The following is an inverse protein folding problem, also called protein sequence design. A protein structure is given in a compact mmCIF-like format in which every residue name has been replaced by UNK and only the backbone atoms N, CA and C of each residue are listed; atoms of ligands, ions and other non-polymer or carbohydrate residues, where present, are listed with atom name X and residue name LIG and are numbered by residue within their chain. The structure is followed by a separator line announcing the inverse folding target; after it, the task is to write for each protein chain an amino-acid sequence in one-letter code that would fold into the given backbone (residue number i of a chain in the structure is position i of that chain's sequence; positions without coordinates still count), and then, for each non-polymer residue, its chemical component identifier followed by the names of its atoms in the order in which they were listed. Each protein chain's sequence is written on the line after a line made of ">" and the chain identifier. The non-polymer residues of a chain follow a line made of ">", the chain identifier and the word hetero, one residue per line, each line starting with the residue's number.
data_IF_023968992891
#
_entry.id   IF_023968992891
#
_cell.length_a   1.000
_cell.length_b   1.000
_cell.length_c   1.000
_cell.angle_alpha   90.00
_cell.angle_beta   90.00
_cell.angle_gamma   90.00
#
_symmetry.space_group_name_H-M   'P 1'
#
loop_
_entity.id
_entity.type
_entity.pdbx_description
1 polymer ?
#
# COMPACT_ATOMS: atom_id res chain seq x y z
N UNK A 1 -43.63 31.48 15.61
CA UNK A 1 -44.56 30.65 15.11
C UNK A 1 -44.33 30.75 13.13
N UNK A 2 -43.42 29.93 12.81
CA UNK A 2 -43.73 30.02 11.07
C UNK A 2 -43.17 28.37 10.65
N UNK A 3 -43.92 27.10 10.43
CA UNK A 3 -43.77 26.00 10.24
C UNK A 3 -42.88 26.08 8.60
N UNK A 4 -41.32 25.04 8.50
CA UNK A 4 -41.21 25.43 7.02
C UNK A 4 -41.64 23.53 7.33
N UNK A 5 -42.02 22.57 6.90
CA UNK A 5 -42.18 21.28 6.56
C UNK A 5 -40.97 20.97 5.18
N UNK A 6 -40.12 19.70 6.18
CA UNK A 6 -39.36 19.31 5.34
C UNK A 6 -40.01 18.14 4.67
N UNK A 7 -40.25 17.68 3.45
CA UNK A 7 -40.39 16.16 3.18
C UNK A 7 -38.94 15.39 2.88
N UNK A 8 -38.97 14.56 3.72
CA UNK A 8 -38.42 13.18 3.56
C UNK A 8 -38.50 11.75 2.78
N UNK A 9 -38.01 12.25 1.40
CA UNK A 9 -38.13 10.73 0.71
C UNK A 9 -37.76 9.25 1.71
N UNK A 10 -38.13 8.70 1.98
CA UNK A 10 -38.44 7.10 2.48
C UNK A 10 -38.70 6.33 1.05
N UNK A 11 -37.73 5.77 0.65
CA UNK A 11 -37.46 4.73 -0.74
C UNK A 11 -37.59 3.34 0.02
N UNK A 12 -39.00 2.90 -0.15
CA UNK A 12 -38.66 1.13 0.75
C UNK A 12 -37.50 0.19 -0.14
N UNK A 13 -37.14 -0.47 0.01
CA UNK A 13 -36.28 -1.74 -0.43
C UNK A 13 -37.30 -2.84 -0.04
N UNK A 14 -38.16 -3.40 -1.09
CA UNK A 14 -38.44 -4.45 -0.61
C UNK A 14 -37.79 -5.90 -0.79
N UNK A 15 -37.69 -6.11 -0.08
CA UNK A 15 -37.33 -7.83 0.43
C UNK A 15 -38.48 -8.77 0.26
N UNK A 16 -38.20 -9.25 -0.82
CA UNK A 16 -38.93 -10.43 -1.71
C UNK A 16 -39.00 -12.13 -0.71
N UNK A 17 -39.88 -11.86 0.13
CA UNK A 17 -39.28 -13.11 1.25
C UNK A 17 -40.45 -14.13 0.25
N UNK A 18 -39.54 -15.34 -0.77
CA UNK A 18 -40.69 -16.45 -0.96
C UNK A 18 -40.09 -17.53 0.15
N UNK A 19 -41.50 -18.10 0.64
CA UNK A 19 -42.26 -18.99 1.52
C UNK A 19 -42.32 -20.21 1.11
N UNK A 20 -41.92 -21.49 1.37
CA UNK A 20 -42.23 -22.53 1.87
C UNK A 20 -41.62 -22.70 3.22
N UNK A 21 -42.34 -23.48 4.27
CA UNK A 21 -43.66 -24.08 4.21
C UNK A 21 -43.04 -25.21 4.94
N UNK A 22 -43.36 -25.51 6.20
CA UNK A 22 -43.71 -25.94 7.42
C UNK A 22 -43.03 -27.66 7.28
N UNK A 23 -42.67 -27.84 8.66
CA UNK A 23 -42.08 -28.98 9.55
C UNK A 23 -40.83 -29.83 9.13
N UNK A 24 -40.24 -29.38 10.40
CA UNK A 24 -39.88 -30.37 11.94
C UNK A 24 -39.65 -30.31 12.85
N UNK A 25 -39.72 -31.03 13.91
CA UNK A 25 -39.50 -30.87 15.09
C UNK A 25 -38.22 -31.65 15.39
N UNK A 26 -37.70 -31.52 16.58
CA UNK A 26 -36.63 -32.50 17.62
C UNK A 26 -35.51 -32.94 16.77
N UNK A 27 -34.18 -32.17 16.86
CA UNK A 27 -33.23 -33.33 17.85
C UNK A 27 -32.03 -32.42 17.95
N UNK A 28 -32.04 -31.99 19.62
CA UNK A 28 -30.95 -31.66 19.85
C UNK A 28 -30.53 -33.17 19.93
N UNK A 29 -28.76 -33.53 19.58
CA UNK A 29 -28.10 -34.40 19.96
C UNK A 29 -26.93 -33.47 20.79
N UNK A 30 -26.71 -34.22 21.98
CA UNK A 30 -25.41 -33.71 23.06
C UNK A 30 -24.21 -34.62 21.94
N UNK A 31 -24.00 -34.53 21.16
CA UNK A 31 -22.57 -35.06 20.40
C UNK A 31 -21.30 -34.30 19.96
N UNK A 32 -21.66 -32.86 20.10
CA UNK A 32 -20.41 -32.05 20.16
C UNK A 32 -19.79 -31.61 21.21
N UNK A 33 -19.83 -32.61 21.77
CA UNK A 33 -18.56 -32.00 23.19
C UNK A 33 -17.79 -33.63 23.45
N UNK A 34 -16.63 -33.62 22.28
CA UNK A 34 -15.67 -34.24 22.61
C UNK A 34 -15.37 -34.21 21.04
N UNK A 35 -14.10 -33.92 21.17
CA UNK A 35 -13.11 -33.63 20.38
C UNK A 35 -11.42 -33.70 21.23
N UNK A 36 -11.17 -34.86 21.30
CA UNK A 36 -9.77 -35.08 22.38
C UNK A 36 -8.73 -34.50 21.57
N UNK A 37 -7.39 -34.04 22.94
CA UNK A 37 -6.30 -34.02 22.79
C UNK A 37 -5.29 -34.83 22.83
N UNK A 38 -5.11 -35.15 21.21
CA UNK A 38 -3.78 -35.62 20.85
C UNK A 38 -3.32 -34.94 19.67
N UNK A 39 -1.95 -34.41 19.51
CA UNK A 39 -1.29 -33.84 19.11
C UNK A 39 0.22 -34.11 19.54
N UNK A 40 0.66 -35.64 19.74
CA UNK A 40 1.90 -36.08 19.74
C UNK A 40 3.15 -35.28 18.51
N UNK A 41 3.74 -34.20 19.69
CA UNK A 41 5.20 -34.29 19.06
C UNK A 41 6.39 -35.48 18.33
N UNK A 42 5.91 -35.45 17.00
CA UNK A 42 7.54 -36.07 16.62
C UNK A 42 8.22 -35.36 15.83
N UNK A 43 9.35 -35.07 16.88
CA UNK A 43 10.65 -34.45 16.52
C UNK A 43 11.10 -34.92 15.45
N UNK A 44 10.99 -33.83 14.15
CA UNK A 44 11.60 -33.32 12.72
C UNK A 44 13.00 -32.78 12.91
N UNK A 45 14.02 -33.61 13.48
CA UNK A 45 15.12 -32.70 13.55
C UNK A 45 15.95 -32.17 11.58
N UNK A 46 15.64 -31.14 11.58
CA UNK A 46 16.40 -30.92 10.62
C UNK A 46 17.26 -29.66 10.38
N UNK A 47 18.22 -30.66 9.32
CA UNK A 47 19.22 -30.43 9.65
C UNK A 47 19.21 -28.97 8.89
N UNK A 48 20.03 -27.89 8.87
CA UNK A 48 19.91 -26.46 7.91
C UNK A 48 20.84 -27.00 6.44
N UNK A 49 20.08 -26.93 5.24
CA UNK A 49 21.02 -27.02 4.48
C UNK A 49 21.30 -25.56 3.72
N UNK A 50 22.37 -25.11 4.17
CA UNK A 50 22.89 -24.02 3.80
C UNK A 50 23.14 -23.72 2.34
N UNK A 51 21.83 -22.86 1.14
CA UNK A 51 21.99 -22.58 0.01
C UNK A 51 23.35 -22.46 -0.30
N UNK A 52 24.40 -23.04 -1.13
CA UNK A 52 25.47 -22.73 -1.61
C UNK A 52 25.57 -22.56 -3.41
N UNK A 53 25.53 -21.27 -3.60
CA UNK A 53 26.05 -21.21 -5.04
C UNK A 53 27.35 -21.52 -5.31
N UNK A 54 27.63 -22.41 -7.05
CA UNK A 54 28.73 -22.81 -7.76
C UNK A 54 28.57 -21.90 -8.57
N UNK A 55 30.02 -20.93 -8.57
CA UNK A 55 30.26 -19.67 -9.52
C UNK A 55 31.52 -20.36 -10.82
N UNK A 56 32.32 -21.45 -10.03
CA UNK A 56 33.13 -22.19 -10.93
C UNK A 56 33.15 -23.85 -10.33
N UNK A 57 33.84 -24.32 -11.33
CA UNK A 57 34.42 -25.98 -10.63
C UNK A 57 35.01 -25.86 -9.50
N UNK A 58 34.67 -26.46 -8.37
CA UNK A 58 35.69 -26.43 -6.97
C UNK A 58 35.06 -24.94 -6.05
N UNK A 59 34.60 -24.15 -6.55
CA UNK A 59 34.28 -22.85 -5.22
C UNK A 59 32.93 -22.69 -4.92
N UNK A 60 33.03 -22.63 -4.26
CA UNK A 60 31.21 -22.56 -3.51
C UNK A 60 31.31 -21.21 -2.44
N UNK A 61 30.07 -20.54 -2.36
CA UNK A 61 30.16 -19.15 -1.67
C UNK A 61 28.67 -19.39 -1.23
N UNK A 62 28.83 -19.01 0.38
CA UNK A 62 27.52 -18.82 1.37
C UNK A 62 26.92 -18.04 1.42
N UNK A 63 25.65 -17.71 2.09
CA UNK A 63 24.96 -16.28 2.11
C UNK A 63 25.79 -15.01 3.34
N UNK A 64 27.01 -15.74 4.07
CA UNK A 64 28.00 -15.22 4.56
C UNK A 64 28.75 -14.34 4.23
N UNK A 65 29.08 -14.53 2.42
CA UNK A 65 30.25 -14.47 1.98
C UNK A 65 32.00 -15.03 2.15
N UNK A 66 31.44 -16.15 2.94
CA UNK A 66 32.32 -17.20 2.85
C UNK A 66 32.73 -18.65 2.19
N UNK A 67 33.74 -17.86 1.21
CA UNK A 67 34.28 -18.61 0.04
C UNK A 67 35.15 -20.44 0.64
N UNK A 68 34.34 -21.41 0.52
CA UNK A 68 34.93 -22.70 0.07
C UNK A 68 36.11 -23.12 -0.60
N UNK A 69 37.36 -23.11 -1.09
CA UNK A 69 38.15 -23.93 -2.17
C UNK A 69 38.52 -25.17 -1.78
N UNK A 70 38.94 -25.46 -3.09
CA UNK A 70 38.96 -26.61 -3.08
C UNK A 70 40.69 -26.87 -1.88
N UNK A 71 41.19 -27.99 -1.56
CA UNK A 71 42.57 -28.63 -1.25
C UNK A 71 43.58 -28.76 -2.27
N UNK A 72 44.33 -27.40 -2.36
CA UNK A 72 45.16 -27.69 -3.16
C UNK A 72 46.31 -27.83 -2.83
N UNK A 73 47.16 -29.02 -3.18
CA UNK A 73 48.63 -29.76 -2.93
C UNK A 73 49.29 -28.60 -3.16
N UNK A 74 49.84 -27.52 -2.22
CA UNK A 74 51.01 -26.47 -2.08
C UNK A 74 52.41 -26.84 -2.48
N UNK A 75 52.50 -27.12 -3.85
CA UNK A 75 53.90 -27.29 -3.75
C UNK A 75 54.77 -25.45 -4.14
N UNK A 76 55.25 -25.62 -2.87
CA UNK A 76 56.32 -24.38 -2.86
C UNK A 76 57.40 -24.86 -3.29
N UNK A 77 57.53 -24.17 -4.77
CA UNK A 77 58.76 -23.64 -5.84
C UNK A 77 58.21 -23.04 -6.93
N UNK A 78 57.94 -21.46 -6.34
CA UNK A 78 58.42 -20.30 -7.56
C UNK A 78 58.30 -19.11 -6.63
N UNK A 79 59.05 -18.40 -6.54
CA UNK A 79 59.27 -16.98 -5.56
C UNK A 79 58.88 -16.03 -6.47
N UNK A 80 57.69 -15.12 -6.00
CA UNK A 80 56.82 -14.16 -6.42
C UNK A 80 55.87 -14.35 -7.78
N UNK A 81 54.26 -14.45 -7.57
CA UNK A 81 53.28 -14.14 -8.13
C UNK A 81 52.27 -15.12 -7.56
N UNK A 82 51.51 -14.97 -6.95
CA UNK A 82 49.90 -15.92 -6.65
C UNK A 82 49.23 -14.70 -5.42
N UNK A 83 49.50 -13.56 -4.70
CA UNK A 83 48.72 -13.43 -4.09
C UNK A 83 47.34 -12.07 -4.39
N UNK A 84 48.20 -11.48 -5.79
CA UNK A 84 47.87 -10.59 -6.45
C UNK A 84 46.79 -10.82 -7.63
N UNK A 85 46.80 -12.06 -8.08
CA UNK A 85 45.64 -12.86 -8.85
C UNK A 85 44.52 -13.13 -8.14
N UNK A 86 45.07 -13.62 -7.34
CA UNK A 86 43.40 -14.29 -6.06
C UNK A 86 43.05 -12.27 -5.87
N UNK A 87 43.66 -11.81 -5.33
CA UNK A 87 42.96 -10.04 -4.67
C UNK A 87 42.44 -9.76 -5.71
N UNK A 88 42.96 -9.68 -7.11
CA UNK A 88 41.90 -9.15 -8.31
C UNK A 88 40.98 -10.09 -8.38
N UNK A 89 40.82 -11.39 -8.77
CA UNK A 89 39.80 -11.70 -8.78
C UNK A 89 38.52 -11.74 -7.61
N UNK A 90 38.79 -11.78 -6.43
CA UNK A 90 38.03 -11.45 -5.40
C UNK A 90 37.22 -10.16 -5.52
N UNK A 91 37.91 -8.77 -6.15
CA UNK A 91 37.60 -8.07 -6.58
C UNK A 91 36.80 -7.74 -8.00
N UNK A 92 37.18 -8.39 -9.14
CA UNK A 92 36.44 -8.77 -9.95
C UNK A 92 35.35 -9.10 -9.79
N UNK A 93 35.02 -10.39 -8.60
CA UNK A 93 33.68 -11.28 -8.42
C UNK A 93 32.62 -9.89 -7.38
N UNK A 94 33.27 -9.30 -6.89
CA UNK A 94 32.81 -8.07 -6.12
C UNK A 94 32.14 -6.75 -6.70
N UNK A 95 32.77 -6.61 -7.96
CA UNK A 95 32.30 -5.91 -8.93
C UNK A 95 31.28 -6.52 -9.60
N UNK A 96 31.63 -7.63 -9.88
CA UNK A 96 30.61 -8.12 -11.31
C UNK A 96 29.00 -8.69 -10.65
N UNK A 97 29.31 -8.69 -9.09
CA UNK A 97 28.25 -8.82 -7.73
C UNK A 97 27.76 -7.78 -7.66
N UNK A 98 28.30 -6.74 -7.95
CA UNK A 98 27.97 -5.05 -7.64
C UNK A 98 27.63 -4.92 -8.72
N UNK A 99 27.39 -5.30 -10.19
CA UNK A 99 26.52 -4.76 -11.20
C UNK A 99 25.58 -6.27 -11.54
N UNK A 100 25.20 -6.47 -10.57
CA UNK A 100 23.76 -7.48 -11.27
C UNK A 100 22.66 -6.90 -11.08
N UNK A 101 21.89 -5.82 -11.72
CA UNK A 101 20.83 -5.22 -11.25
C UNK A 101 21.14 -3.15 -11.88
N UNK A 102 20.53 -3.34 -13.44
CA UNK A 102 20.12 -1.88 -13.42
C UNK A 102 19.39 -1.66 -12.16
N UNK A 103 19.99 -1.48 -11.16
CA UNK A 103 19.10 -0.30 -9.87
C UNK A 103 18.81 1.26 -10.29
N UNK A 104 17.88 1.19 -11.16
CA UNK A 104 17.80 2.95 -11.99
C UNK A 104 17.90 3.62 -10.72
N UNK A 105 18.59 4.58 -10.55
CA UNK A 105 18.79 5.08 -9.37
C UNK A 105 17.77 6.26 -8.83
N UNK A 106 17.23 5.93 -7.96
CA UNK A 106 15.80 6.63 -7.05
C UNK A 106 16.25 8.25 -7.72
N UNK A 107 15.11 8.86 -8.16
CA UNK A 107 15.16 10.32 -8.13
C UNK A 107 14.80 11.13 -7.27
N UNK A 108 14.77 10.32 -5.84
CA UNK A 108 14.96 11.12 -4.52
C UNK A 108 16.28 11.02 -3.95
N UNK A 109 16.73 12.82 -4.34
CA UNK A 109 18.18 13.27 -3.32
C UNK A 109 18.24 12.52 -2.28
N UNK A 110 19.81 12.19 -2.26
CA UNK A 110 20.33 11.72 -0.96
C UNK A 110 20.70 12.60 0.09
N UNK A 111 20.94 13.82 -0.46
CA UNK A 111 21.42 15.19 0.41
C UNK A 111 20.74 16.31 0.33
N UNK A 112 20.47 16.88 1.49
CA UNK A 112 19.32 18.23 1.75
C UNK A 112 19.77 19.44 1.25
N UNK A 113 21.24 19.82 0.15
CA UNK A 113 21.77 20.82 -0.25
C UNK A 113 20.73 21.42 -1.30
N UNK A 114 19.34 21.63 -1.15
CA UNK A 114 18.61 22.55 -1.54
C UNK A 114 17.51 23.52 -1.34
N UNK A 115 17.38 24.28 -1.07
CA UNK A 115 16.38 25.64 -0.80
C UNK A 115 15.31 25.33 0.47
N UNK A 116 15.03 26.85 0.94
CA UNK A 116 14.41 26.75 1.98
C UNK A 116 13.15 25.77 1.64
N UNK A 117 12.84 24.75 2.60
CA UNK A 117 11.82 23.97 3.31
C UNK A 117 12.47 22.50 2.69
N UNK A 118 13.44 22.15 2.20
CA UNK A 118 14.09 20.83 2.18
C UNK A 118 12.66 19.98 1.26
N UNK A 119 13.38 18.77 0.65
CA UNK A 119 12.42 17.60 0.19
C UNK A 119 11.21 17.17 0.91
N UNK A 120 10.07 16.80 0.14
CA UNK A 120 9.05 16.29 1.50
C UNK A 120 9.27 15.06 0.99
N UNK A 121 9.41 14.09 1.96
CA UNK A 121 9.97 12.68 1.58
C UNK A 121 8.61 12.36 2.06
N UNK A 122 7.61 10.80 1.49
CA UNK A 122 6.65 9.87 1.48
C UNK A 122 6.92 9.00 1.26
N UNK A 123 6.17 7.65 2.19
CA UNK A 123 5.96 6.63 1.74
C UNK A 123 4.14 6.00 1.54
N UNK A 124 4.13 5.46 0.92
CA UNK A 124 2.92 5.22 0.56
C UNK A 124 2.32 3.43 0.81
N UNK A 125 1.73 3.18 1.25
CA UNK A 125 1.12 2.19 2.19
C UNK A 125 -0.20 1.50 1.33
N UNK A 126 0.00 0.92 1.06
CA UNK A 126 -1.31 0.64 0.22
C UNK A 126 -2.03 -1.30 -0.44
N UNK A 127 -2.88 -1.45 -0.82
CA UNK A 127 -3.53 -2.50 -1.14
C UNK A 127 -4.29 -2.72 -2.42
N UNK A 128 -3.71 -1.88 -3.29
CA UNK A 128 -4.37 -1.51 -4.36
C UNK A 128 -5.91 -2.31 -5.14
N UNK A 129 -6.43 -0.56 -5.11
CA UNK A 129 -7.58 -1.28 -6.18
C UNK A 129 -6.88 0.72 -7.41
N UNK A 130 -8.11 0.78 -7.95
CA UNK A 130 -7.91 1.78 -8.95
C UNK A 130 -7.96 2.94 -8.29
N UNK A 131 -8.43 3.16 -7.17
CA UNK A 131 -8.15 4.28 -6.31
C UNK A 131 -6.91 4.65 -5.52
N UNK A 132 -6.39 3.37 -4.82
CA UNK A 132 -4.38 3.54 -4.66
C UNK A 132 -3.98 3.75 -6.18
N UNK A 133 -4.22 3.59 -7.29
CA UNK A 133 -3.36 3.75 -7.97
C UNK A 133 -3.85 5.14 -8.83
N UNK A 134 -4.97 5.71 -8.57
CA UNK A 134 -4.97 7.26 -8.82
C UNK A 134 -3.88 8.07 -7.65
N UNK A 135 -4.13 7.51 -6.12
CA UNK A 135 -3.35 7.93 -5.23
C UNK A 135 -1.55 7.84 -6.08
N UNK A 136 -1.12 7.07 -6.19
CA UNK A 136 0.01 6.81 -6.93
C UNK A 136 0.74 7.68 -8.04
N UNK A 137 -0.69 7.96 -8.73
CA UNK A 137 -0.48 8.77 -9.89
C UNK A 137 -0.62 9.94 -9.43
N UNK A 138 -1.34 10.43 -8.67
CA UNK A 138 -1.65 11.67 -8.63
C UNK A 138 -0.18 12.33 -7.45
N UNK A 139 0.40 11.33 -6.72
CA UNK A 139 1.95 11.69 -6.13
C UNK A 139 2.58 11.80 -7.44
N UNK A 140 3.24 10.48 -7.77
CA UNK A 140 4.61 10.84 -8.98
C UNK A 140 4.22 11.75 -9.78
N UNK A 141 3.40 12.40 -10.58
CA UNK A 141 2.91 13.25 -11.51
C UNK A 141 3.33 14.76 -11.04
N UNK A 142 3.01 14.91 -9.36
CA UNK A 142 3.66 16.16 -8.88
C UNK A 142 4.60 16.30 -7.82
N UNK A 143 5.48 15.21 -8.05
CA UNK A 143 6.70 15.03 -7.26
C UNK A 143 7.52 16.56 -7.47
N UNK A 144 7.12 16.99 -8.56
CA UNK A 144 8.28 18.43 -9.09
C UNK A 144 7.44 19.62 -8.97
N UNK A 145 6.53 19.47 -8.63
CA UNK A 145 5.12 20.74 -8.55
C UNK A 145 5.20 21.05 -6.99
N UNK A 146 5.55 19.93 -6.18
CA UNK A 146 5.46 20.14 -4.34
C UNK A 146 6.26 19.55 -3.63
N UNK A 147 7.86 19.61 -4.70
CA UNK A 147 8.89 19.11 -4.09
C UNK A 147 8.46 18.13 -3.27
N UNK A 148 7.91 16.76 -3.52
CA UNK A 148 8.03 15.73 -2.73
C UNK A 148 9.08 14.77 -3.72
N UNK A 149 9.17 13.24 -2.75
CA UNK A 149 10.05 12.39 -3.13
C UNK A 149 9.38 11.34 -2.39
N UNK A 150 8.79 10.07 -3.02
CA UNK A 150 8.07 8.89 -3.00
C UNK A 150 9.55 8.02 -2.84
N UNK A 151 9.81 7.85 -1.57
CA UNK A 151 10.89 6.93 -0.82
C UNK A 151 10.37 5.41 -1.14
N UNK A 152 9.42 4.85 -0.79
CA UNK A 152 8.65 3.44 -1.00
C UNK A 152 7.63 3.53 -1.19
N UNK A 153 6.83 2.52 -2.10
CA UNK A 153 5.47 2.37 -1.96
C UNK A 153 5.96 0.50 -1.05
N UNK A 154 4.66 0.72 -0.33
CA UNK A 154 4.64 -0.70 0.87
C UNK A 154 3.57 -1.65 0.28
N UNK A 155 3.17 -2.72 -0.05
CA UNK A 155 2.13 -3.65 -0.17
C UNK A 155 1.95 -4.16 0.98
N UNK A 156 0.62 -3.70 1.27
CA UNK A 156 -0.45 -4.98 2.28
C UNK A 156 -1.46 -5.69 1.75
N UNK A 157 -1.90 -6.31 2.82
CA UNK A 157 -3.56 -7.39 2.27
C UNK A 157 -4.48 -6.47 2.02
N UNK A 158 -5.52 -6.72 1.33
CA UNK A 158 -6.51 -6.08 1.83
C UNK A 158 -7.65 -6.21 0.43
N UNK A 159 -7.45 -5.00 -0.57
CA UNK A 159 -8.37 -5.58 -1.68
C UNK A 159 -8.22 -6.97 -2.51
N UNK A 160 -6.89 -7.26 -2.54
CA UNK A 160 -6.40 -8.09 -3.28
C UNK A 160 -5.09 -9.08 -2.21
N UNK A 161 -4.42 -9.92 -2.62
CA UNK A 161 -3.47 -10.66 -2.42
C UNK A 161 -2.33 -9.44 -2.66
N UNK A 162 -1.04 -9.78 -1.72
CA UNK A 162 0.02 -8.83 -1.91
C UNK A 162 0.71 -8.73 -2.66
N UNK A 163 0.94 -10.07 -3.68
CA UNK A 163 1.38 -10.46 -4.97
C UNK A 163 1.00 -9.76 -6.11
N UNK A 164 -0.87 -10.20 -6.10
CA UNK A 164 -0.78 -9.13 -6.99
C UNK A 164 -1.25 -7.89 -7.18
N UNK A 165 -1.53 -7.18 -5.44
CA UNK A 165 -1.32 -5.46 -4.96
C UNK A 165 0.31 -5.02 -5.78
N UNK A 166 1.36 -5.59 -5.76
CA UNK A 166 2.68 -5.25 -6.12
C UNK A 166 2.59 -5.61 -7.65
N UNK A 167 2.00 -6.58 -8.24
CA UNK A 167 2.03 -6.38 -9.37
C UNK A 167 1.29 -5.41 -9.97
N UNK A 168 0.26 -5.17 -9.56
CA UNK A 168 -0.42 -3.58 -9.92
C UNK A 168 0.12 -2.51 -9.96
N UNK A 169 0.82 -2.06 -8.76
CA UNK A 169 1.76 -1.21 -8.48
C UNK A 169 2.29 -1.31 -9.77
N UNK A 170 3.49 -1.96 -9.79
CA UNK A 170 4.23 -2.27 -10.98
C UNK A 170 3.65 -1.90 -12.23
N UNK A 171 2.78 -1.89 -12.85
CA UNK A 171 2.15 -1.95 -13.36
C UNK A 171 1.67 -0.36 -13.99
N UNK A 172 1.29 0.55 -12.88
CA UNK A 172 1.35 1.57 -12.87
C UNK A 172 2.58 2.42 -13.03
N UNK A 173 3.80 2.37 -12.00
CA UNK A 173 4.87 2.29 -12.08
C UNK A 173 5.57 2.47 -13.60
N UNK A 174 5.20 1.19 -14.25
CA UNK A 174 6.00 1.05 -15.61
C UNK A 174 5.16 1.88 -16.68
N UNK A 175 3.62 1.88 -16.54
CA UNK A 175 2.89 3.20 -16.83
C UNK A 175 3.37 4.77 -17.23
N UNK A 176 3.80 5.25 -15.53
CA UNK A 176 4.57 6.43 -15.73
C UNK A 176 6.02 6.31 -15.95
N UNK A 177 6.93 5.26 -16.33
CA UNK A 177 8.07 5.37 -16.19
C UNK A 177 8.83 6.06 -15.22
N UNK A 178 8.48 5.04 -14.12
CA UNK A 178 8.87 5.33 -12.52
C UNK A 178 9.31 3.60 -11.69
N UNK A 179 9.72 3.23 -12.59
CA UNK A 179 10.43 1.58 -12.07
C UNK A 179 11.50 1.51 -10.94
N UNK A 180 12.07 2.80 -11.00
CA UNK A 180 13.32 3.45 -10.18
C UNK A 180 12.26 3.64 -8.74
N UNK A 181 11.23 3.83 -8.23
CA UNK A 181 10.55 3.59 -7.46
C UNK A 181 10.62 2.32 -7.07
N UNK A 182 11.20 2.79 -5.64
CA UNK A 182 11.39 0.67 -4.86
C UNK A 182 10.15 0.23 -4.21
N UNK A 183 9.74 -0.64 -4.25
CA UNK A 183 8.43 -1.66 -4.29
C UNK A 183 8.53 -2.51 -3.36
N UNK A 184 7.41 -2.67 -1.97
CA UNK A 184 8.38 -3.81 -1.07
C UNK A 184 6.73 -4.78 -0.49
N UNK A 185 7.44 -6.00 -0.52
CA UNK A 185 5.99 -6.97 0.06
C UNK A 185 6.16 -6.94 1.25
N UNK A 186 4.41 -6.36 2.21
CA UNK A 186 4.90 -6.57 3.40
C UNK A 186 3.59 -7.33 4.21
N UNK A 187 2.79 -7.49 5.10
CA UNK A 187 2.03 -8.30 5.43
C UNK A 187 0.36 -8.53 4.52
N UNK A 188 1.02 -10.05 4.79
CA UNK A 188 -0.07 -11.07 3.71
C UNK A 188 -1.73 -11.27 4.20
N UNK A 189 -1.74 -10.79 5.54
CA UNK A 189 -2.82 -11.16 6.38
C UNK A 189 -3.04 -10.55 7.22
N UNK A 190 -4.59 -10.29 7.89
CA UNK A 190 -4.16 -9.33 8.96
C UNK A 190 -4.02 -10.15 10.32
N UNK A 191 -3.60 -9.19 11.53
CA UNK A 191 -2.55 -9.59 12.57
C UNK A 191 -3.15 -10.64 13.27
N UNK A 192 -4.93 -10.97 13.19
CA UNK A 192 -6.02 -12.01 13.70
C UNK A 192 -6.65 -12.03 12.37
N UNK A 193 -6.20 -13.16 12.23
CA UNK A 193 -7.24 -13.94 11.10
C UNK A 193 -8.93 -14.42 11.53
N UNK A 194 -10.17 -13.41 11.33
CA UNK A 194 -11.19 -13.80 11.73
C UNK A 194 -11.29 -15.35 11.30
N UNK A 195 -12.37 -16.34 12.00
CA UNK A 195 -12.76 -17.37 10.84
C UNK A 195 -13.57 -17.27 9.84
N UNK A 196 -13.51 -18.15 8.73
CA UNK A 196 -14.33 -18.05 7.80
C UNK A 196 -14.88 -17.53 7.09
N UNK A 197 -15.76 -16.41 7.30
CA UNK A 197 -17.37 -15.99 7.41
C UNK A 197 -16.99 -14.87 6.50
N UNK A 198 -15.89 -14.87 5.71
CA UNK A 198 -15.58 -13.69 4.27
C UNK A 198 -16.55 -15.03 2.74
N UNK A 199 -17.81 -14.92 2.80
CA UNK A 199 -18.30 -15.72 1.49
C UNK A 199 -17.34 -15.05 0.52
N UNK A 200 -16.92 -15.68 -0.42
CA UNK A 200 -16.18 -14.86 -1.23
C UNK A 200 -17.27 -14.45 -2.35
N UNK A 201 -17.81 -14.07 -2.02
CA UNK A 201 -19.18 -12.90 -2.92
C UNK A 201 -18.50 -11.65 -2.87
N UNK A 202 -18.14 -10.59 -3.81
CA UNK A 202 -17.67 -9.64 -4.39
C UNK A 202 -16.86 -8.70 -3.62
N UNK A 203 -15.12 -8.95 -4.01
CA UNK A 203 -14.64 -8.33 -4.16
C UNK A 203 -14.55 -6.94 -5.29
N UNK A 204 -14.79 -5.74 -4.55
CA UNK A 204 -14.88 -4.74 -5.38
C UNK A 204 -14.30 -4.41 -6.64
N UNK A 205 -13.14 -4.62 -6.46
CA UNK A 205 -12.18 -4.26 -7.02
C UNK A 205 -11.51 -5.79 -8.22
N UNK A 206 -12.44 -6.67 -7.88
CA UNK A 206 -11.46 -8.22 -8.92
C UNK A 206 -10.81 -8.95 -7.47
N UNK A 207 -10.84 -9.98 -7.94
CA UNK A 207 -9.81 -11.01 -7.84
C UNK A 207 -8.23 -10.57 -7.58
N UNK A 208 -7.76 -10.03 -8.53
CA UNK A 208 -6.62 -9.30 -8.52
C UNK A 208 -6.21 -7.84 -7.78
N UNK A 209 -7.59 -7.39 -7.83
CA UNK A 209 -7.80 -5.94 -7.39
C UNK A 209 -7.51 -4.58 -8.41
N UNK A 210 -7.66 -5.27 -9.36
CA UNK A 210 -7.71 -4.14 -10.57
C UNK A 210 -9.15 -4.72 -11.81
N UNK A 211 -9.81 -5.39 -11.13
CA UNK A 211 -11.49 -5.48 -12.06
C UNK A 211 -10.97 -6.61 -12.85
N UNK A 212 -10.24 -7.82 -12.06
CA UNK A 212 -9.62 -8.71 -13.08
C UNK A 212 -9.28 -8.25 -14.79
N UNK A 213 -8.78 -7.03 -15.03
CA UNK A 213 -8.63 -7.04 -16.52
C UNK A 213 -7.76 -7.38 -17.46
N UNK A 214 -8.33 -7.77 -18.05
CA UNK A 214 -6.92 -8.64 -18.92
C UNK A 214 -5.92 -8.03 -19.19
N UNK A 215 -4.34 -8.13 -19.22
CA UNK A 215 -2.74 -7.67 -20.07
C UNK A 215 -2.32 -7.75 -20.37
N UNK A 216 -1.63 -7.35 -21.68
CA UNK A 216 -1.04 -8.50 -22.65
C UNK A 216 0.43 -8.62 -22.20
N UNK A 217 0.76 -7.83 -21.03
CA UNK A 217 2.00 -8.01 -20.40
C UNK A 217 1.81 -7.94 -18.99
N UNK A 218 2.21 -9.15 -18.10
CA UNK A 218 2.85 -8.71 -16.87
C UNK A 218 3.83 -8.44 -16.47
N UNK A 219 3.92 -6.92 -15.41
CA UNK A 219 5.22 -6.61 -15.12
C UNK A 219 5.78 -7.30 -14.40
N UNK A 220 7.64 -7.00 -14.73
CA UNK A 220 8.69 -8.01 -13.93
C UNK A 220 8.74 -7.89 -12.48
N UNK A 221 8.68 -8.99 -11.93
CA UNK A 221 8.89 -8.77 -10.13
C UNK A 221 10.17 -9.01 -10.12
N UNK A 222 11.33 -8.50 -10.55
CA UNK A 222 12.44 -8.10 -10.63
C UNK A 222 12.64 -6.83 -10.16
N UNK A 223 11.78 -5.49 -10.01
CA UNK A 223 11.67 -4.93 -10.01
C UNK A 223 11.03 -4.54 -8.32
N UNK A 224 10.40 -5.67 -7.86
CA UNK A 224 10.46 -5.67 -6.26
C UNK A 224 11.61 -6.09 -5.08
N UNK A 225 11.83 -5.59 -4.49
CA UNK A 225 12.79 -5.60 -3.39
C UNK A 225 12.56 -6.49 -2.43
N UNK A 226 13.48 -7.22 -2.21
CA UNK A 226 13.38 -8.81 -1.50
C UNK A 226 13.02 -8.39 -0.35
N UNK A 227 13.51 -7.38 0.35
CA UNK A 227 13.14 -6.41 1.69
C UNK A 227 11.52 -7.01 2.34
N UNK A 228 11.55 -7.06 3.53
CA UNK A 228 10.22 -6.90 4.12
C UNK A 228 9.83 -5.61 4.08
N UNK A 229 8.34 -5.22 3.89
CA UNK A 229 8.33 -3.78 3.83
C UNK A 229 8.18 -2.72 4.84
N UNK A 230 7.85 -3.89 6.61
CA UNK A 230 7.77 -3.32 7.84
C UNK A 230 9.59 -2.78 8.11
N UNK A 231 10.39 -3.65 8.01
CA UNK A 231 11.90 -3.36 7.76
C UNK A 231 12.31 -2.15 7.10
N UNK A 232 11.94 -2.17 6.07
CA UNK A 232 12.17 -1.06 4.97
C UNK A 232 11.64 -0.04 5.87
N UNK A 233 10.37 0.48 6.16
CA UNK A 233 10.32 1.36 6.71
C UNK A 233 11.01 1.74 7.91
N UNK A 234 10.95 1.01 8.66
CA UNK A 234 12.44 0.71 10.10
C UNK A 234 13.87 1.35 9.56
N UNK A 235 14.26 1.36 7.99
CA UNK A 235 15.58 2.04 7.83
C UNK A 235 15.15 3.45 7.39
N UNK A 236 13.95 3.57 6.70
CA UNK A 236 13.82 4.64 5.95
C UNK A 236 13.70 6.14 7.30
N UNK A 237 13.03 5.54 8.40
CA UNK A 237 12.72 6.24 9.56
C UNK A 237 13.76 6.74 10.55
N UNK A 238 14.76 5.64 10.17
CA UNK A 238 16.17 5.71 11.23
C UNK A 238 16.82 6.73 9.98
N UNK A 239 16.89 6.55 8.57
CA UNK A 239 17.77 7.32 8.07
C UNK A 239 17.26 8.58 7.92
N UNK A 240 16.38 8.80 7.70
CA UNK A 240 15.33 10.33 7.63
C UNK A 240 14.74 10.77 8.77
N UNK A 241 15.12 10.73 10.09
CA UNK A 241 14.46 11.16 11.05
C UNK A 241 13.56 12.56 11.06
N UNK A 242 12.16 12.14 11.58
CA UNK A 242 11.10 13.26 11.56
C UNK A 242 10.72 13.76 9.93
N UNK A 243 11.27 13.11 8.88
CA UNK A 243 11.66 13.80 7.68
C UNK A 243 10.26 13.33 6.39
N UNK A 244 10.05 11.87 6.89
CA UNK A 244 9.09 11.41 6.11
C UNK A 244 7.75 11.11 6.93
N UNK A 245 6.83 11.66 5.59
CA UNK A 245 5.87 11.26 6.09
C UNK A 245 4.54 10.01 5.62
N UNK A 246 3.90 8.89 6.49
CA UNK A 246 3.35 7.88 5.71
C UNK A 246 2.21 7.86 5.52
N UNK A 247 1.55 7.68 4.14
CA UNK A 247 0.36 7.41 3.79
C UNK A 247 0.32 6.18 3.92
N UNK A 248 -1.04 5.80 4.88
CA UNK A 248 -1.64 4.43 5.01
C UNK A 248 -2.74 4.41 4.26
N UNK A 249 -3.31 4.09 3.33
CA UNK A 249 -4.47 3.71 2.55
C UNK A 249 -5.05 2.25 1.92
N UNK A 250 -4.20 1.87 2.77
CA UNK A 250 -5.06 0.01 3.19
C UNK A 250 -4.95 0.13 4.77
N UNK A 251 -4.92 -1.73 5.06
CA UNK A 251 -4.96 -2.17 6.03
C UNK A 251 -4.31 -1.93 6.76
N UNK A 252 -4.13 -1.73 7.62
CA UNK A 252 -2.73 -0.59 9.27
C UNK A 252 -1.99 -1.75 9.19
N UNK A 253 -2.04 -3.27 9.34
CA UNK A 253 -1.02 -3.95 9.36
C UNK A 253 0.40 -4.18 9.63
N UNK A 254 0.92 -3.37 8.49
CA UNK A 254 2.44 -3.40 8.14
C UNK A 254 2.67 -2.12 9.09
N UNK A 255 1.83 -1.41 9.22
CA UNK A 255 2.15 -0.05 10.25
C UNK A 255 1.80 -0.27 11.73
N UNK A 256 0.80 -1.37 12.11
CA UNK A 256 0.72 -1.66 13.65
C UNK A 256 1.90 -2.83 13.90
N UNK A 257 2.50 -3.68 12.69
CA UNK A 257 3.81 -4.31 12.83
C UNK A 257 5.00 -3.67 13.15
N UNK A 258 4.82 -2.23 12.54
CA UNK A 258 6.26 -1.87 12.33
C UNK A 258 6.25 -1.33 14.28
N UNK A 259 4.86 -0.48 14.63
CA UNK A 259 5.03 0.04 16.23
C UNK A 259 5.60 -0.95 17.02
N UNK A 260 5.00 -2.37 17.02
CA UNK A 260 4.90 -3.32 17.59
C UNK A 260 6.30 -4.32 17.85
N UNK A 261 7.14 -4.01 16.34
CA UNK A 261 8.84 -4.41 16.17
C UNK A 261 9.62 -3.19 16.41
N UNK A 262 9.37 -1.94 15.87
CA UNK A 262 10.37 -0.96 16.30
C UNK A 262 9.91 0.50 16.48
N UNK A 263 9.12 0.31 18.05
CA UNK A 263 8.94 1.48 18.46
C UNK A 263 9.44 2.60 18.50
N UNK A 264 10.76 2.56 18.25
CA UNK A 264 11.65 3.85 18.42
C UNK A 264 11.93 4.58 16.93
N UNK A 265 10.93 3.67 15.78
CA UNK A 265 11.17 4.07 14.42
C UNK A 265 9.78 4.90 14.24
N UNK A 266 8.28 4.12 15.15
CA UNK A 266 7.76 5.01 14.52
C UNK A 266 7.52 6.70 15.15
N UNK A 267 8.76 6.76 16.47
CA UNK A 267 8.65 7.69 16.80
C UNK A 267 9.66 8.75 15.27
N UNK A 268 9.97 8.52 14.93
CA UNK A 268 11.22 9.27 13.87
C UNK A 268 10.08 9.48 12.63
N UNK A 269 8.60 9.20 12.58
CA UNK A 269 7.99 9.83 11.79
C UNK A 269 7.42 11.13 11.73
N UNK A 270 7.74 12.05 10.47
CA UNK A 270 7.03 13.27 10.92
C UNK A 270 5.69 13.37 10.74
N UNK A 271 4.73 12.77 9.69
CA UNK A 271 3.57 12.88 9.89
C UNK A 271 2.94 11.38 9.85
N UNK A 272 1.43 10.45 9.98
CA UNK A 272 0.84 9.51 9.72
C UNK A 272 -0.85 10.21 9.57
N UNK A 273 -0.75 9.61 8.32
CA UNK A 273 -2.12 10.03 7.40
C UNK A 273 -2.70 8.29 7.34
N UNK A 274 -3.92 8.15 7.55
CA UNK A 274 -4.91 7.18 7.00
C UNK A 274 -5.67 7.44 6.32
N UNK A 275 -6.68 6.62 5.38
CA UNK A 275 -7.62 6.54 4.66
C UNK A 275 -8.11 5.37 5.57
N UNK A 276 -9.56 5.64 6.37
CA UNK A 276 -9.72 4.79 6.56
C UNK A 276 -11.13 4.73 8.01
N UNK A 277 -11.46 4.49 8.75
CA UNK A 277 -12.34 4.57 9.90
C UNK A 277 -13.85 5.07 9.69
N UNK A 278 -14.73 5.14 10.98
CA UNK A 278 -15.10 6.70 10.52
C UNK A 278 -16.05 7.13 11.89
N UNK A 279 -16.69 8.00 11.88
CA UNK A 279 -16.71 9.15 12.59
C UNK A 279 -18.26 8.67 13.41
N UNK A 280 -19.36 8.66 12.64
CA UNK A 280 -20.60 8.62 12.92
C UNK A 280 -21.01 7.37 13.22
N UNK A 281 -19.78 5.98 12.91
CA UNK A 281 -20.84 4.58 12.83
C UNK A 281 -20.86 4.35 11.49
N UNK A 282 -20.84 5.45 10.35
CA UNK A 282 -21.01 4.70 8.82
C UNK A 282 -20.19 3.82 8.56
N UNK A 283 -20.80 2.55 8.30
CA UNK A 283 -19.50 1.65 7.35
C UNK A 283 -20.01 1.87 5.98
N UNK A 284 -19.04 1.21 4.78
CA UNK A 284 -18.74 0.42 3.91
C UNK A 284 -18.58 -1.05 4.05
N UNK A 285 -18.34 -1.97 4.41
CA UNK A 285 -18.22 -3.41 4.38
C UNK A 285 -19.02 -3.81 5.55
N UNK A 286 -19.26 -3.71 7.03
CA UNK A 286 -19.92 -3.69 8.22
C UNK A 286 -20.76 -2.57 8.30
N UNK A 287 -22.22 -2.81 9.28
CA UNK A 287 -22.88 -2.41 9.57
C UNK A 287 -21.87 -1.04 10.17
N UNK A 288 -21.31 -0.72 10.88
CA UNK A 288 -20.82 0.10 11.58
C UNK A 288 -19.04 0.03 11.32
N UNK A 289 -18.16 -0.61 9.99
CA UNK A 289 -17.21 -0.44 10.35
C UNK A 289 -16.84 -0.38 8.63
N UNK A 290 -15.73 0.76 8.88
CA UNK A 290 -15.14 1.39 7.22
C UNK A 290 -14.12 -0.23 6.81
N UNK A 291 -14.11 -0.50 5.73
CA UNK A 291 -12.99 -1.39 5.10
C UNK A 291 -12.00 -1.98 5.82
N UNK A 292 -10.65 -0.79 5.30
CA UNK A 292 -9.12 -0.87 6.22
C UNK A 292 -9.62 -1.38 7.44
N UNK A 293 -10.24 -0.46 7.85
CA UNK A 293 -10.36 -0.66 9.52
C UNK A 293 -10.87 -2.15 10.14
N UNK A 294 -11.83 -2.36 8.87
CA UNK A 294 -12.81 -3.63 9.25
C UNK A 294 -11.75 -4.83 9.01
N UNK A 295 -10.80 -4.72 8.23
CA UNK A 295 -9.73 -6.05 7.57
C UNK A 295 -8.93 -6.20 8.78
N UNK A 296 -9.02 -5.42 9.58
CA UNK A 296 -7.72 -5.71 10.14
C UNK A 296 -7.87 -4.61 11.60
N UNK A 297 -8.92 -4.93 12.31
CA UNK A 297 -9.52 -4.16 13.50
C UNK A 297 -8.37 -4.34 14.61
N UNK A 298 -8.05 -5.02 14.94
CA UNK A 298 -6.67 -5.12 15.71
C UNK A 298 -5.81 -4.41 15.34
N UNK A 299 -5.06 -4.39 14.40
CA UNK A 299 -3.89 -3.46 13.72
C UNK A 299 -4.44 -2.13 13.75
N UNK A 300 -5.58 -1.46 13.52
CA UNK A 300 -6.23 -0.22 13.61
C UNK A 300 -6.35 0.27 14.85
N UNK A 301 -6.91 -0.98 16.04
CA UNK A 301 -6.35 -0.34 17.42
C UNK A 301 -5.06 -0.28 17.88
N UNK A 302 -4.18 -0.77 17.73
CA UNK A 302 -2.91 -0.77 17.79
C UNK A 302 -2.06 0.40 17.35
N UNK A 303 -2.34 1.13 16.13
CA UNK A 303 -1.88 2.17 15.42
C UNK A 303 -2.41 3.32 16.75
N UNK A 304 -3.81 3.48 16.39
CA UNK A 304 -4.57 4.46 17.28
C UNK A 304 -3.84 4.64 18.44
N UNK A 305 -4.08 3.48 19.62
CA UNK A 305 -3.20 3.85 20.48
C UNK A 305 -1.89 3.54 21.03
N UNK A 306 -0.84 3.37 20.29
CA UNK A 306 0.59 3.31 20.07
C UNK A 306 1.14 4.74 19.22
N UNK A 307 0.54 5.18 18.27
CA UNK A 307 1.06 6.15 17.68
C UNK A 307 1.69 6.88 18.28
N UNK A 308 3.04 7.41 18.13
CA UNK A 308 3.81 8.91 19.04
C UNK A 308 2.92 10.42 18.77
N UNK A 309 1.71 10.19 17.43
CA UNK A 309 1.70 11.93 17.28
C UNK A 309 0.45 11.47 17.33
N UNK A 310 -0.88 12.32 17.10
CA UNK A 310 -1.82 12.38 16.12
C UNK A 310 -1.93 12.44 15.01
N UNK A 311 -3.01 10.98 14.54
CA UNK A 311 -3.00 10.89 13.47
C UNK A 311 -3.93 11.25 12.90
N UNK A 312 -3.44 11.77 11.72
CA UNK A 312 -4.56 12.03 10.43
C UNK A 312 -5.44 11.70 9.95
N UNK A 313 -6.73 11.14 9.99
CA UNK A 313 -7.57 10.18 9.49
C UNK A 313 -8.84 11.02 8.51
N UNK A 314 -8.92 10.36 7.71
CA UNK A 314 -9.46 10.59 5.86
C UNK A 314 -10.59 9.74 6.41
N UNK A 315 -12.12 9.77 7.23
CA UNK A 315 -12.69 8.71 7.25
C UNK A 315 -13.71 8.47 5.92
N UNK A 316 -14.13 7.14 6.56
CA UNK A 316 -15.73 7.22 5.55
C UNK A 316 -16.38 8.29 4.92
N UNK A 317 -16.78 8.83 6.41
CA UNK A 317 -17.91 9.72 6.12
C UNK A 317 -17.70 11.21 4.96
N UNK A 318 -16.58 11.26 5.05
CA UNK A 318 -15.93 12.45 4.50
C UNK A 318 -15.67 11.96 2.95
N UNK A 319 -15.01 11.04 2.37
CA UNK A 319 -15.44 10.36 0.78
C UNK A 319 -16.99 10.16 1.03
N UNK A 320 -18.13 9.94 1.68
CA UNK A 320 -19.59 9.64 0.92
C UNK A 320 -19.75 11.52 0.50
N UNK A 321 -19.57 12.71 1.52
CA UNK A 321 -20.00 13.93 1.53
C UNK A 321 -18.96 14.06 -0.36
N UNK A 322 -17.95 13.79 -0.43
CA UNK A 322 -17.59 13.77 -2.49
C UNK A 322 -17.89 13.11 -3.27
N UNK A 323 -18.71 12.23 -2.69
CA UNK A 323 -19.45 11.50 -4.11
C UNK A 323 -20.43 12.13 -4.79
N UNK A 324 -21.10 12.47 -4.56
CA UNK A 324 -21.77 13.58 -5.53
C UNK A 324 -20.84 14.91 -6.21
N UNK A 325 -19.43 14.87 -5.83
CA UNK A 325 -18.83 15.78 -6.93
C UNK A 325 -18.09 14.85 -8.10
N UNK A 326 -18.22 13.62 -8.15
CA UNK A 326 -17.54 12.75 -8.68
C UNK A 326 -18.07 11.83 -8.84
N UNK A 327 -18.91 11.83 -10.66
CA UNK A 327 -19.44 10.86 -11.09
C UNK A 327 -18.96 10.16 -11.80
N UNK A 328 -19.37 8.95 -12.13
CA UNK A 328 -18.94 7.72 -13.32
C UNK A 328 -18.70 8.12 -13.99
N UNK A 329 -19.64 8.79 -15.00
CA UNK A 329 -19.78 9.56 -16.48
C UNK A 329 -18.77 11.06 -16.58
N UNK A 330 -18.46 11.94 -14.92
CA UNK A 330 -17.26 12.57 -15.64
C UNK A 330 -16.16 11.87 -15.63
N UNK A 331 -16.08 11.12 -14.59
CA UNK A 331 -14.38 10.10 -14.63
C UNK A 331 -14.16 9.22 -16.09
N UNK A 332 -15.11 9.19 -16.43
CA UNK A 332 -14.62 8.26 -18.04
C UNK A 332 -14.99 9.27 -18.93
N UNK A 333 -15.99 10.83 -19.33
CA UNK A 333 -15.73 11.61 -20.11
C UNK A 333 -14.53 12.42 -20.08
N UNK A 334 -14.39 12.78 -19.14
CA UNK A 334 -13.16 13.56 -18.48
C UNK A 334 -11.90 12.26 -19.34
N UNK A 335 -11.66 11.49 -19.07
CA UNK A 335 -10.19 10.90 -18.84
C UNK A 335 -10.03 10.09 -19.76
N UNK A 336 -11.30 9.26 -21.18
CA UNK A 336 -11.41 8.15 -21.49
C UNK A 336 -10.06 8.36 -23.03
N UNK A 337 -10.01 9.45 -23.06
CA UNK A 337 -9.30 10.03 -24.33
C UNK A 337 -8.12 9.87 -23.51
N UNK A 338 -7.46 10.20 -22.61
CA UNK A 338 -6.48 10.73 -21.62
C UNK A 338 -4.81 10.09 -22.51
N UNK A 339 -3.97 10.80 -22.78
CA UNK A 339 -2.78 10.35 -23.52
C UNK A 339 -1.67 9.92 -21.92
N UNK A 340 -2.21 9.88 -20.78
CA UNK A 340 -1.41 9.27 -20.04
C UNK A 340 -1.70 7.96 -19.74
N UNK A 341 -0.61 7.02 -19.52
CA UNK A 341 -0.15 5.72 -19.68
C UNK A 341 -0.83 5.05 -18.86
N UNK A 342 -0.77 5.66 -17.65
CA UNK A 342 -1.44 5.28 -15.96
C UNK A 342 -2.88 5.70 -16.27
N UNK A 343 -3.68 6.60 -16.74
CA UNK A 343 -5.19 6.67 -16.72
C UNK A 343 -5.50 5.79 -17.69
N UNK A 344 -4.67 5.04 -19.00
CA UNK A 344 -4.87 4.06 -19.62
C UNK A 344 -5.09 3.13 -19.24
N UNK A 345 -4.20 2.52 -18.20
CA UNK A 345 -4.70 1.17 -17.66
C UNK A 345 -5.89 1.80 -16.65
N UNK A 346 -5.85 2.62 -15.72
CA UNK A 346 -7.36 2.58 -14.78
C UNK A 346 -8.59 2.81 -15.83
N UNK A 347 -8.49 3.54 -17.10
CA UNK A 347 -9.81 3.16 -17.82
C UNK A 347 -10.01 1.95 -17.93
N UNK A 348 -9.17 0.95 -18.32
CA UNK A 348 -9.40 -0.55 -18.93
C UNK A 348 -10.10 -1.49 -17.42
N UNK A 349 -9.28 -1.07 -16.56
CA UNK A 349 -9.93 -1.54 -15.47
C UNK A 349 -10.96 -0.65 -14.08
N UNK A 350 -11.45 0.48 -14.51
CA UNK A 350 -12.25 0.90 -14.01
C UNK A 350 -13.74 0.62 -14.86
N UNK A 351 -13.32 0.77 -16.37
CA UNK A 351 -14.55 0.76 -16.81
C UNK A 351 -15.02 -0.79 -16.45
N UNK A 352 -14.66 -1.87 -16.32
CA UNK A 352 -15.35 -3.24 -15.68
C UNK A 352 -15.39 -2.94 -14.42
N UNK A 353 -14.92 -2.54 -13.28
CA UNK A 353 -15.22 -2.16 -11.75
C UNK A 353 -16.74 -1.26 -11.73
N UNK A 354 -16.45 0.08 -12.68
CA UNK A 354 -17.66 0.47 -12.01
C UNK A 354 -18.84 0.70 -13.54
N UNK A 355 -18.87 -0.08 -13.92
CA UNK A 355 -19.97 -0.92 -15.11
C UNK A 355 -21.31 -0.75 -15.07
N UNK A 356 -21.77 -1.05 -13.99
CA UNK A 356 -23.21 -0.67 -12.85
C UNK A 356 -22.59 0.68 -11.50
N UNK A 357 -21.67 0.68 -11.55
CA UNK A 357 -21.70 2.20 -10.62
C UNK A 357 -22.18 3.71 -11.13
N UNK A 358 -22.42 4.31 -10.12
CA UNK A 358 -23.38 6.06 -10.58
C UNK A 358 -21.85 6.89 -10.09
N UNK A 359 -21.42 6.16 -8.81
CA UNK A 359 -20.42 7.47 -7.96
C UNK A 359 -19.28 6.66 -8.54
N UNK A 360 -18.19 7.29 -8.37
CA UNK A 360 -16.62 6.97 -8.96
C UNK A 360 -16.16 7.74 -7.44
N UNK A 361 -15.08 7.02 -6.51
CA UNK A 361 -14.80 7.04 -5.45
C UNK A 361 -13.39 6.64 -5.18
N UNK A 362 -12.31 7.72 -6.12
CA UNK A 362 -10.72 7.37 -5.77
C UNK A 362 -10.45 8.14 -4.40
N UNK A 363 -11.35 6.84 -3.34
CA UNK A 363 -10.83 7.05 -1.24
C UNK A 363 -9.45 7.92 -1.57
N UNK A 364 -8.63 7.09 -1.62
CA UNK A 364 -7.30 6.94 -1.56
C UNK A 364 -6.21 8.06 -2.03
N UNK A 365 -6.94 8.39 -3.17
CA UNK A 365 -6.67 9.91 -3.85
C UNK A 365 -6.82 11.20 -2.65
N UNK A 366 -7.78 10.96 -2.50
CA UNK A 366 -8.14 12.38 -1.59
C UNK A 366 -6.95 12.24 -0.48
N UNK A 367 -6.09 11.44 0.13
CA UNK A 367 -5.21 11.25 1.33
C UNK A 367 -4.09 11.90 0.55
N UNK A 368 -3.99 11.02 -0.43
CA UNK A 368 -3.03 11.63 -1.10
C UNK A 368 -2.27 13.40 -1.74
N UNK A 369 -3.98 14.17 -2.22
CA UNK A 369 -4.53 15.52 -2.35
C UNK A 369 -3.97 16.20 -1.20
N UNK A 370 -4.57 15.69 0.32
CA UNK A 370 -4.54 16.39 1.56
C UNK A 370 -3.10 16.19 1.96
N UNK A 371 -2.15 15.28 1.24
CA UNK A 371 -0.74 15.46 1.95
C UNK A 371 -0.08 16.55 0.65
N UNK A 372 -0.51 16.39 -0.05
CA UNK A 372 0.30 17.79 -1.44
C UNK A 372 0.00 19.26 -1.23
N UNK A 373 -1.44 19.33 -1.01
CA UNK A 373 -2.07 20.78 -0.70
C UNK A 373 -3.04 20.47 0.68
N UNK A 374 -2.25 20.79 1.83
CA UNK A 374 -2.98 20.78 2.85
C UNK A 374 -3.70 21.72 3.21
N UNK A 375 -3.40 22.93 2.74
CA UNK A 375 -4.41 24.32 2.60
C UNK A 375 -5.68 23.74 1.93
N UNK A 376 -5.95 22.55 1.19
CA UNK A 376 -7.51 21.95 0.97
C UNK A 376 -8.09 21.31 2.12
N UNK A 377 -7.24 21.42 2.97
CA UNK A 377 -8.53 20.93 4.40
C UNK A 377 -9.36 22.30 4.84
N UNK A 378 -10.60 21.83 5.21
CA UNK A 378 -11.60 23.40 5.14
C UNK A 378 -12.12 22.80 6.63
N UNK A 379 -12.12 22.01 7.26
CA UNK A 379 -12.51 21.47 8.86
C UNK A 379 -11.48 20.05 9.13
N UNK A 380 -10.76 20.13 9.98
CA UNK A 380 -10.48 19.38 10.92
C UNK A 380 -10.68 19.07 12.34
N UNK A 381 -10.47 18.50 12.82
CA UNK A 381 -10.99 18.35 14.44
C UNK A 381 -10.34 17.17 15.09
N UNK A 382 -9.74 17.30 16.20
CA UNK A 382 -9.41 16.35 17.03
C UNK A 382 -10.10 15.55 18.17
N UNK A 383 -9.87 14.41 18.39
CA UNK A 383 -10.40 13.51 18.98
C UNK A 383 -9.79 12.76 19.46
N UNK A 384 -10.24 11.78 20.91
CA UNK A 384 -9.75 10.45 21.41
C UNK A 384 -10.79 9.72 20.72
N UNK A 385 -9.89 8.76 19.86
CA UNK A 385 -10.68 7.91 19.37
C UNK A 385 -10.31 6.03 19.76
N UNK A 386 -11.02 5.20 20.03
CA UNK A 386 -10.55 3.67 19.85
C UNK A 386 -11.51 2.48 19.18
N UNK A 387 -10.97 1.84 18.56
CA UNK A 387 -11.31 0.50 17.68
C UNK A 387 -12.44 -0.48 18.08
N UNK A 388 -13.02 -0.78 18.05
CA UNK A 388 -14.16 -1.41 18.99
C UNK A 388 -13.64 -3.02 18.50
N UNK A 389 -13.56 -3.91 19.15
CA UNK A 389 -12.69 -5.68 18.52
C UNK A 389 -13.71 -6.04 19.33
N UNK A 390 -14.64 -6.31 19.79
CA UNK A 390 -15.60 -7.56 21.23
C UNK A 390 -17.05 -7.24 20.18
N UNK A 391 -17.56 -6.10 19.81
CA UNK A 391 -19.12 -6.01 19.56
C UNK A 391 -19.39 -6.91 18.02
N UNK A 392 -20.62 -7.57 17.77
CA UNK A 392 -20.77 -8.15 16.86
C UNK A 392 -21.41 -7.76 15.68
N UNK A 393 -21.81 -6.58 16.10
CA UNK A 393 -22.77 -5.30 15.10
C UNK A 393 -21.27 -4.15 14.79
N UNK A 394 -20.78 -3.88 15.55
CA UNK A 394 -19.65 -2.71 15.68
C UNK A 394 -18.44 -3.02 15.45
N UNK A 395 -17.75 -4.30 15.51
CA UNK A 395 -16.42 -4.64 15.41
C UNK A 395 -15.70 -3.38 14.02
N UNK A 396 -14.82 -3.49 14.20
CA UNK A 396 -13.59 -2.10 13.39
C UNK A 396 -14.28 -1.03 13.56
N UNK A 397 -15.00 -0.83 13.99
CA UNK A 397 -15.69 0.88 14.49
C UNK A 397 -14.62 1.57 15.15
N UNK A 398 -14.84 2.50 14.16
CA UNK A 398 -13.63 3.99 15.15
C UNK A 398 -14.40 4.64 16.13
N UNK A 399 -14.90 4.50 17.24
CA UNK A 399 -15.69 5.09 18.22
C UNK A 399 -14.88 6.63 18.36
N UNK A 400 -15.58 7.57 18.46
CA UNK A 400 -15.27 8.47 18.98
C UNK A 400 -15.90 9.08 20.65
N UNK A 401 -15.31 9.23 21.56
CA UNK A 401 -14.81 9.52 22.65
C UNK A 401 -15.19 10.82 23.28
N UNK A 402 -16.26 11.47 22.66
CA UNK A 402 -16.93 12.85 22.99
C UNK A 402 -16.82 13.40 24.01
N UNK A 403 -16.86 12.75 25.02
CA UNK A 403 -16.67 12.81 26.47
C UNK A 403 -15.22 13.35 26.76
N UNK A 404 -14.22 12.90 26.37
CA UNK A 404 -12.72 13.36 26.54
C UNK A 404 -12.88 14.79 25.76
N UNK A 405 -12.63 16.03 26.67
CA UNK A 405 -12.13 17.11 25.93
C UNK A 405 -10.72 17.47 26.05
N UNK A 406 -10.23 16.83 26.86
CA UNK A 406 -8.60 17.59 27.07
C UNK A 406 -7.73 16.86 26.01
N UNK A 407 -7.40 17.77 24.99
CA UNK A 407 -6.55 17.68 23.58
C UNK A 407 -5.54 16.81 23.85
N UNK A 408 -4.96 16.51 24.80
CA UNK A 408 -3.38 16.11 25.77
C UNK A 408 -3.77 14.45 25.52
N UNK A 409 -4.90 14.12 25.37
CA UNK A 409 -5.63 12.87 25.62
C UNK A 409 -6.06 12.73 24.10
N UNK A 410 -5.96 13.12 23.00
CA UNK A 410 -6.63 13.01 21.58
C UNK A 410 -5.53 12.48 20.68
N UNK A 411 -5.82 11.90 20.16
CA UNK A 411 -4.86 10.66 19.83
C UNK A 411 -5.33 10.62 17.82
N UNK A 412 -6.39 11.05 17.61
CA UNK A 412 -6.40 11.14 16.18
C UNK A 412 -7.02 12.85 15.56
N UNK A 413 -6.69 13.15 14.27
CA UNK A 413 -7.41 14.32 13.88
C UNK A 413 -8.07 14.13 12.73
N UNK A 414 -9.25 14.61 12.60
CA UNK A 414 -10.39 13.63 11.49
C UNK A 414 -10.80 15.03 10.92
N UNK A 415 -10.44 14.67 9.23
CA UNK A 415 -10.33 15.16 8.21
C UNK A 415 -11.77 15.74 8.04
N UNK A 416 -12.90 16.43 8.37
CA UNK A 416 -14.00 16.27 7.93
C UNK A 416 -15.04 16.52 6.63
N UNK A 417 -13.63 17.86 6.12
CA UNK A 417 -14.72 18.93 5.09
C UNK A 417 -13.03 19.20 4.14
N UNK A 418 -12.80 18.63 3.17
CA UNK A 418 -11.74 19.49 1.93
C UNK A 418 -12.33 20.00 0.90
N UNK A 419 -11.84 20.94 0.41
CA UNK A 419 -12.27 21.34 -1.03
C UNK A 419 -12.18 20.94 -1.77
N UNK A 420 -13.52 20.30 -2.56
CA UNK A 420 -13.67 19.53 -3.64
C UNK A 420 -13.51 20.18 -4.81
N UNK A 421 -13.67 21.80 -5.25
CA UNK A 421 -12.81 21.77 -6.47
C UNK A 421 -11.71 22.25 -6.38
N UNK A 422 -10.49 22.30 -5.82
CA UNK A 422 -9.23 22.29 -5.94
C UNK A 422 -8.96 20.69 -5.83
N UNK A 423 -9.64 19.93 -5.18
CA UNK A 423 -9.36 18.16 -5.42
C UNK A 423 -9.69 18.36 -7.31
N UNK A 424 -10.69 18.81 -7.67
CA UNK A 424 -11.10 18.41 -9.20
C UNK A 424 -9.98 19.07 -9.95
N UNK A 425 -9.30 20.42 -9.54
CA UNK A 425 -8.61 20.74 -10.41
C UNK A 425 -7.10 20.00 -10.49
N UNK A 426 -6.66 19.40 -9.22
CA UNK A 426 -5.40 18.61 -8.90
C UNK A 426 -5.43 17.48 -10.03
N UNK A 427 -7.01 16.78 -9.91
CA UNK A 427 -7.26 15.45 -10.72
C UNK A 427 -7.75 15.97 -12.23
N UNK A 428 -8.15 17.11 -13.18
CA UNK A 428 -8.21 17.45 -14.33
C UNK A 428 -6.42 17.89 -14.33
N UNK A 429 -5.00 18.18 -13.95
CA UNK A 429 -4.09 18.49 -14.26
C UNK A 429 -3.63 17.19 -14.19
N UNK A 430 -3.96 15.78 -14.01
CA UNK A 430 -3.28 14.73 -14.25
C UNK A 430 -3.30 13.53 -15.53
N UNK A 431 -4.67 14.25 -16.27
CA UNK A 431 -4.94 14.24 -17.54
C UNK A 431 -4.27 13.95 -18.56
N UNK A 432 -3.52 15.24 -18.83
CA UNK A 432 -1.96 15.58 -19.93
C UNK A 432 -0.65 15.33 -19.49
N UNK A 433 -0.21 14.19 -18.56
CA UNK A 433 0.88 14.45 -18.02
C UNK A 433 1.60 13.17 -19.19
N UNK A 434 2.22 13.52 -19.77
CA UNK A 434 3.30 13.24 -20.97
C UNK A 434 4.29 12.30 -20.10
N UNK A 435 4.25 11.01 -20.42
CA UNK A 435 5.77 10.18 -19.88
C UNK A 435 6.68 10.97 -20.66
N UNK A 436 7.48 11.71 -20.18
CA UNK A 436 8.64 11.99 -21.43
C UNK A 436 9.47 10.41 -21.87
N UNK A 437 9.37 10.24 -23.07
CA UNK A 437 10.20 9.24 -23.53
C UNK A 437 11.20 9.63 -23.55
N UNK A 438 12.54 9.45 -22.95
CA UNK A 438 14.20 9.68 -22.88
C UNK A 438 14.65 8.91 -23.48
N UNK A 439 13.63 7.56 -23.68
CA UNK A 439 14.52 6.33 -24.66
C UNK A 439 15.04 5.94 -25.12
N UNK A 440 13.52 6.19 -26.15
CA UNK A 440 13.67 5.90 -27.87
C UNK A 440 14.50 6.61 -28.52
N UNK A 441 14.63 8.04 -28.28
CA UNK A 441 15.65 8.40 -29.03
C UNK A 441 17.16 8.53 -29.04
N UNK A 442 17.56 7.89 -27.90
CA UNK A 442 19.09 7.34 -28.15
C UNK A 442 19.25 6.46 -28.68
N UNK A 443 18.32 4.83 -29.13
CA UNK A 443 18.51 4.28 -29.77
C UNK A 443 18.30 4.29 -31.42
N UNK A 444 17.55 5.50 -31.85
CA UNK A 444 17.60 5.85 -33.13
C UNK A 444 18.92 6.85 -33.90
N UNK A 445 19.45 7.90 -32.78
CA UNK A 445 20.64 8.13 -32.59
C UNK A 445 22.03 7.71 -33.23
N UNK A 446 21.87 6.30 -32.35
CA UNK A 446 23.08 5.01 -32.72
C UNK A 446 22.91 4.39 -33.35
N UNK A 447 21.73 4.33 -34.07
CA UNK A 447 21.65 3.36 -35.58
C UNK A 447 21.84 4.27 -37.32
N UNK A 448 21.72 5.93 -36.61
CA UNK A 448 22.35 6.36 -38.29
C UNK A 448 23.44 6.81 -38.25
N UNK A 449 24.32 6.69 -36.77
CA UNK A 449 25.91 6.85 -37.45
C UNK A 449 26.80 6.28 -37.64
N UNK A 450 26.33 5.12 -38.34
CA UNK A 450 27.04 3.72 -38.66
C UNK A 450 26.68 2.88 -39.94
N UNK A 451 26.11 4.00 -40.36
CA UNK A 451 26.15 3.53 -42.30
C UNK A 451 26.41 5.02 -42.36
N UNK A 452 27.38 5.37 -43.19
CA UNK A 452 28.26 5.65 -44.54
C UNK A 452 30.03 5.76 -44.28
#
# INVERSE_FOLDING_TARGET
>A
MNHITGCYFFKHINVAHRGRGDDDRDRYSDEDRRWDNNWNYNQATVYPVIPTVTIFPGVTVNRNLTATLPPFPINYSTPGGNLLTVAAAVLLVALALGSGGVVQASKCPRSEKSLNGGVRRVILDLDAGGDDAWALVMLLANEERYNICLQAITCTHGNAAVADVALNVLRILEAMNRLDVPVYLGATEPLIRPQSHRNESHYFWGQDGFGDAEFDTQPSTHYLEPMHAVQKMYELFTLYPHRITLLAVGPLTNVALLFKMYPEAASKMEALYILGGNRHGVGNTAVAAEFNFFTDPEAANIVLNNAPMIVNVFPWETVVTLIPEFSTQWRFETFHDSPNPAIQVLNRVESIVYAEEKGWTPCDMFVAAVFLNSSIVQTRVTHRAEVELSGRVTRGMMAILHHIKEVEQHNVAIIDAIDAVEVRRMLLALKDVQVKEKFMRSLMRTSSDRKV
#
